data_IF_228006383276
#
_entry.id   IF_228006383276
#
_cell.length_a   1.000
_cell.length_b   1.000
_cell.length_c   1.000
_cell.angle_alpha   90.00
_cell.angle_beta   90.00
_cell.angle_gamma   90.00
#
_symmetry.space_group_name_H-M   'P 1'
#
loop_
_entity.id
_entity.type
_entity.pdbx_description
1 polymer ?
#
# COMPACT_ATOMS: atom_id res chain seq x y z
N UNK A 1 49.38 43.28 11.07
CA UNK A 1 48.80 42.77 10.87
C UNK A 1 47.44 42.32 11.25
N UNK A 2 47.19 43.16 11.49
CA UNK A 2 45.68 42.51 12.42
C UNK A 2 44.32 43.21 12.14
N UNK A 3 44.12 43.67 11.03
CA UNK A 3 42.34 44.01 10.11
C UNK A 3 42.54 42.33 9.22
N UNK A 4 43.39 41.98 9.07
CA UNK A 4 43.00 40.69 8.27
C UNK A 4 42.29 39.35 9.52
N UNK A 5 42.57 39.31 10.44
CA UNK A 5 42.15 38.19 11.46
C UNK A 5 41.16 38.66 11.76
N UNK A 6 40.79 39.73 12.07
CA UNK A 6 39.31 40.12 11.98
C UNK A 6 38.41 39.93 11.30
N UNK A 7 38.47 40.27 9.97
CA UNK A 7 37.98 39.96 8.94
C UNK A 7 37.57 38.41 8.58
N UNK A 8 38.59 37.79 9.33
CA UNK A 8 38.31 35.84 8.99
C UNK A 8 37.72 35.69 9.88
N UNK A 9 37.42 36.37 11.02
CA UNK A 9 36.57 35.86 12.55
C UNK A 9 35.42 36.23 12.19
N UNK A 10 34.68 37.53 11.81
CA UNK A 10 33.92 37.71 11.24
C UNK A 10 32.84 36.66 10.11
N UNK A 11 33.54 36.40 9.12
CA UNK A 11 33.06 35.65 8.17
C UNK A 11 32.83 34.32 8.70
N UNK A 12 33.55 33.59 9.39
CA UNK A 12 33.18 32.17 10.01
C UNK A 12 32.28 32.51 11.26
N UNK A 13 32.21 33.53 11.80
CA UNK A 13 30.42 33.76 12.77
C UNK A 13 29.43 34.18 11.92
N UNK A 14 29.55 34.55 10.92
CA UNK A 14 28.47 34.79 9.87
C UNK A 14 28.04 33.26 9.27
N UNK A 15 29.17 32.17 8.81
CA UNK A 15 28.55 30.86 8.92
C UNK A 15 28.34 30.33 9.35
N UNK A 16 28.48 30.20 10.75
CA UNK A 16 28.17 29.24 11.84
C UNK A 16 26.86 29.95 12.27
N UNK A 17 26.36 31.44 12.16
CA UNK A 17 25.59 31.42 12.28
C UNK A 17 24.33 31.28 11.18
N UNK A 18 24.39 30.92 9.85
CA UNK A 18 24.08 30.76 8.77
C UNK A 18 23.62 29.27 8.90
N UNK A 19 24.55 28.61 9.78
CA UNK A 19 24.31 27.32 9.47
C UNK A 19 23.37 27.07 10.94
N UNK A 20 23.65 27.58 12.14
CA UNK A 20 22.52 27.61 12.68
C UNK A 20 21.32 27.96 12.72
N UNK A 21 21.11 28.68 11.38
CA UNK A 21 19.52 29.48 11.51
C UNK A 21 19.15 28.61 10.07
N UNK A 22 19.57 27.32 9.66
CA UNK A 22 19.15 26.48 9.21
C UNK A 22 17.66 25.70 9.83
N UNK A 23 16.46 26.38 9.74
CA UNK A 23 15.30 25.75 10.53
C UNK A 23 15.53 24.88 9.14
N UNK A 24 15.13 23.29 8.77
CA UNK A 24 15.41 22.39 8.27
C UNK A 24 14.11 22.63 7.38
N UNK A 25 13.42 22.57 6.55
CA UNK A 25 12.60 22.67 5.94
C UNK A 25 12.24 21.51 5.93
N UNK A 26 10.20 21.45 6.89
CA UNK A 26 9.47 20.32 7.48
C UNK A 26 8.79 20.38 6.41
N UNK A 27 9.67 19.32 5.65
CA UNK A 27 8.89 18.26 4.49
C UNK A 27 8.81 17.01 5.28
N UNK A 28 7.81 15.91 4.36
CA UNK A 28 8.07 15.10 4.17
C UNK A 28 9.02 13.87 3.11
N UNK A 29 9.67 13.02 3.64
CA UNK A 29 10.23 12.02 3.10
C UNK A 29 9.02 10.97 2.80
N UNK A 30 9.02 10.71 1.40
CA UNK A 30 8.51 9.62 0.99
C UNK A 30 9.61 8.39 0.64
N UNK A 31 9.17 7.35 1.08
CA UNK A 31 9.81 6.00 0.89
C UNK A 31 9.33 5.25 0.51
N UNK A 32 9.67 4.96 -1.60
CA UNK A 32 9.16 3.83 -1.99
C UNK A 32 9.73 2.28 -1.51
N UNK A 33 9.06 0.94 -1.43
CA UNK A 33 9.66 -0.61 -1.70
C UNK A 33 8.65 -0.67 -2.16
N UNK A 34 9.52 -1.90 -2.95
CA UNK A 34 9.24 -2.84 -3.65
C UNK A 34 9.25 -4.36 -3.40
N UNK A 35 8.42 -4.95 -2.54
CA UNK A 35 8.01 -6.19 -1.92
C UNK A 35 7.71 -7.15 -2.97
N UNK A 36 6.59 -6.55 -4.27
CA UNK A 36 6.43 -7.58 -5.49
C UNK A 36 7.96 -8.42 -5.81
N UNK A 37 7.56 -9.54 -6.37
CA UNK A 37 8.20 -10.91 -6.35
C UNK A 37 9.26 -10.26 -8.25
N UNK A 38 8.54 -9.57 -8.76
CA UNK A 38 9.32 -8.14 -9.98
C UNK A 38 9.67 -6.93 -9.41
N UNK A 39 10.51 -6.41 -10.58
CA UNK A 39 11.01 -5.02 -11.12
C UNK A 39 9.42 -4.49 -10.98
N UNK A 40 9.24 -3.23 -10.48
CA UNK A 40 7.79 -2.13 -10.63
C UNK A 40 9.02 -0.76 -10.96
N UNK A 41 7.96 0.23 -11.94
CA UNK A 41 8.55 1.52 -12.30
C UNK A 41 7.25 2.49 -11.69
N UNK A 42 7.57 2.66 -10.43
CA UNK A 42 6.92 3.96 -9.51
C UNK A 42 7.16 5.29 -10.63
N UNK A 43 5.27 5.90 -10.89
CA UNK A 43 5.65 6.94 -11.01
C UNK A 43 4.86 8.37 -10.12
N UNK A 44 5.33 9.57 -10.31
CA UNK A 44 5.09 10.44 -9.58
C UNK A 44 4.83 11.73 -10.23
N UNK A 45 3.34 11.83 -9.70
CA UNK A 45 2.78 12.94 -10.51
C UNK A 45 2.10 14.29 -9.17
N UNK A 46 2.99 15.55 -9.19
CA UNK A 46 2.86 17.00 -8.71
C UNK A 46 1.56 17.43 -9.08
N UNK A 47 0.71 17.69 -8.08
CA UNK A 47 -0.94 18.30 -8.65
C UNK A 47 -0.60 19.90 -9.02
N UNK A 48 -1.61 20.48 -10.24
CA UNK A 48 -1.39 21.80 -10.19
C UNK A 48 -0.71 23.01 -8.65
N UNK A 49 0.14 23.28 -9.06
CA UNK A 49 0.85 24.79 -7.88
C UNK A 49 1.87 23.81 -6.93
N UNK A 50 2.04 22.64 -7.07
CA UNK A 50 2.97 21.87 -6.14
C UNK A 50 4.19 21.79 -7.31
N UNK A 51 5.64 21.77 -6.33
CA UNK A 51 6.61 21.47 -7.61
C UNK A 51 7.07 20.34 -7.56
N UNK A 52 7.58 19.82 -9.08
CA UNK A 52 7.64 18.28 -9.37
C UNK A 52 8.75 17.87 -8.02
N UNK A 53 9.05 16.76 -7.94
CA UNK A 53 10.47 15.87 -6.70
C UNK A 53 11.36 16.06 -7.55
N UNK A 54 12.60 15.24 -7.45
CA UNK A 54 13.90 15.30 -7.87
C UNK A 54 13.48 14.01 -9.36
N UNK A 55 12.39 13.41 -9.11
CA UNK A 55 12.15 12.49 -10.07
C UNK A 55 10.34 12.52 -10.53
N UNK A 56 9.87 12.26 -11.82
CA UNK A 56 8.90 11.56 -11.84
C UNK A 56 8.41 10.72 -12.43
N UNK A 57 9.03 9.36 -12.45
CA UNK A 57 9.43 7.96 -12.60
C UNK A 57 10.57 6.83 -12.56
N UNK A 58 10.67 6.18 -11.76
CA UNK A 58 11.78 5.26 -12.07
C UNK A 58 11.87 3.80 -11.98
N UNK A 59 13.11 3.32 -11.85
CA UNK A 59 12.92 1.71 -12.18
C UNK A 59 12.92 1.59 -10.34
N UNK A 60 12.60 0.76 -10.11
CA UNK A 60 12.24 -0.02 -8.34
C UNK A 60 12.61 -1.66 -8.18
N UNK A 61 13.58 -1.59 -8.67
CA UNK A 61 13.92 -3.43 -8.54
C UNK A 61 13.02 -4.04 -7.07
N UNK A 62 13.31 -5.45 -7.24
CA UNK A 62 12.43 -6.32 -6.08
C UNK A 62 13.07 -6.13 -4.94
N UNK A 63 12.39 -6.00 -3.46
CA UNK A 63 13.09 -5.88 -2.40
C UNK A 63 14.17 -4.77 -2.31
N UNK A 64 13.83 -3.93 -3.20
CA UNK A 64 14.56 -2.37 -3.08
C UNK A 64 13.83 -1.60 -2.31
N UNK A 65 14.23 0.02 -1.64
CA UNK A 65 13.66 0.82 -1.43
C UNK A 65 14.31 2.28 -2.10
N UNK A 66 13.19 3.40 -2.61
CA UNK A 66 13.97 4.69 -3.09
C UNK A 66 13.10 5.99 -2.13
N UNK A 67 14.01 6.69 -1.78
CA UNK A 67 13.19 7.66 -1.10
C UNK A 67 13.49 9.36 -1.40
N UNK A 68 12.09 9.86 -1.35
CA UNK A 68 12.28 11.63 -2.22
C UNK A 68 11.86 12.20 -1.07
N UNK A 69 12.14 13.25 -0.88
CA UNK A 69 11.80 15.08 -0.06
C UNK A 69 11.04 15.26 -1.13
N UNK A 70 9.59 15.29 -0.31
CA UNK A 70 8.73 16.43 -0.64
C UNK A 70 8.69 17.24 0.33
N UNK A 71 8.38 18.94 -0.43
CA UNK A 71 8.33 20.25 0.24
C UNK A 71 7.52 20.29 1.12
N UNK A 72 7.14 20.98 2.32
CA UNK A 72 5.36 21.02 3.15
C UNK A 72 4.74 21.63 2.05
N UNK A 73 3.41 21.56 1.92
CA UNK A 73 2.47 22.11 1.44
C UNK A 73 2.44 21.19 0.15
N UNK A 74 3.22 20.12 -0.23
CA UNK A 74 3.27 19.23 -1.29
C UNK A 74 2.08 18.39 -1.80
N UNK A 75 1.27 18.29 -2.68
CA UNK A 75 0.47 17.65 -3.21
C UNK A 75 0.57 16.83 -4.40
N UNK A 76 0.55 15.91 -4.78
CA UNK A 76 0.20 14.86 -5.71
C UNK A 76 -0.23 13.38 -5.34
N UNK A 77 0.32 12.26 -6.29
CA UNK A 77 0.03 10.76 -6.53
C UNK A 77 1.45 10.31 -6.84
N UNK A 78 1.35 9.68 -6.40
CA UNK A 78 2.06 8.11 -6.98
C UNK A 78 1.35 6.66 -7.14
N UNK A 79 1.89 6.18 -8.42
CA UNK A 79 1.42 4.67 -8.63
C UNK A 79 3.01 3.81 -8.79
N UNK A 80 2.34 2.23 -9.53
CA UNK A 80 3.23 1.58 -9.97
C UNK A 80 2.76 1.17 -11.52
N UNK A 81 4.13 1.68 -12.23
CA UNK A 81 3.70 0.37 -13.47
C UNK A 81 4.70 -1.09 -13.70
N UNK A 82 4.04 -1.53 -14.47
CA UNK A 82 4.21 -3.10 -13.98
C UNK A 82 4.52 -3.50 -16.06
N UNK A 83 5.49 -4.68 -15.77
CA UNK A 83 5.68 -5.07 -17.47
C UNK A 83 6.23 -4.16 -18.20
N UNK A 84 6.90 -3.33 -17.84
CA UNK A 84 7.93 -2.35 -18.56
C UNK A 84 8.47 -2.96 -19.47
N UNK A 85 8.96 -2.70 -20.57
CA UNK A 85 10.29 -2.52 -21.32
C UNK A 85 10.76 -1.25 -21.80
N UNK A 86 11.50 -0.92 -21.35
CA UNK A 86 12.60 0.63 -21.64
C UNK A 86 14.12 -0.04 -21.89
N UNK A 87 14.25 0.60 -23.26
CA UNK A 87 15.76 0.13 -23.66
C UNK A 87 16.60 1.38 -22.96
N UNK A 88 18.08 1.06 -23.11
CA UNK A 88 19.33 1.55 -22.67
C UNK A 88 19.47 2.75 -22.57
N UNK A 89 18.29 3.63 -23.54
CA UNK A 89 18.00 4.76 -23.71
C UNK A 89 17.07 5.26 -22.54
N UNK A 90 16.02 4.23 -21.71
CA UNK A 90 15.11 4.72 -21.22
C UNK A 90 13.50 5.02 -21.08
N UNK A 91 13.78 4.44 -22.48
CA UNK A 91 12.59 4.94 -23.72
C UNK A 91 11.94 3.33 -24.22
N UNK A 92 10.25 3.52 -24.06
CA UNK A 92 9.64 2.34 -23.77
C UNK A 92 8.49 2.61 -23.14
N UNK A 93 7.63 1.70 -23.04
CA UNK A 93 6.35 1.46 -22.05
C UNK A 93 6.40 0.35 -21.34
N UNK A 94 4.77 0.70 -20.34
CA UNK A 94 4.75 0.25 -19.56
C UNK A 94 3.21 -0.86 -20.13
N UNK A 95 2.93 -2.29 -19.24
CA UNK A 95 1.47 -3.08 -19.71
C UNK A 95 0.49 -2.41 -18.84
N UNK A 96 0.93 -1.38 -17.41
CA UNK A 96 -0.01 -1.60 -16.52
C UNK A 96 0.39 -0.14 -15.98
N UNK A 97 -0.71 0.84 -15.84
CA UNK A 97 -0.41 2.24 -15.39
C UNK A 97 0.68 3.07 -16.23
N UNK A 98 1.07 2.48 -17.72
CA UNK A 98 1.80 3.42 -18.47
C UNK A 98 1.26 5.25 -18.47
N UNK A 99 2.66 6.29 -18.74
CA UNK A 99 2.09 7.43 -18.34
C UNK A 99 2.32 8.09 -19.53
N UNK A 100 2.62 7.05 -20.80
CA UNK A 100 2.15 7.49 -22.41
C UNK A 100 3.64 8.97 -22.30
N UNK A 101 4.89 8.95 -21.46
CA UNK A 101 5.47 9.91 -22.13
C UNK A 101 6.66 8.97 -23.23
N UNK A 102 6.45 7.63 -22.95
CA UNK A 102 7.58 7.05 -23.49
C UNK A 102 8.89 7.02 -23.06
N UNK A 103 9.05 7.39 -21.87
CA UNK A 103 10.60 6.93 -20.80
C UNK A 103 9.85 6.53 -19.77
N UNK A 104 11.20 6.12 -18.76
CA UNK A 104 11.15 5.66 -17.73
C UNK A 104 10.13 7.05 -16.48
N UNK A 105 10.75 8.38 -17.14
CA UNK A 105 9.94 9.57 -16.46
C UNK A 105 9.09 9.61 -17.01
N UNK A 106 8.19 10.00 -16.01
CA UNK A 106 6.61 10.57 -16.40
C UNK A 106 6.36 11.59 -17.15
N UNK A 107 6.98 12.76 -16.62
CA UNK A 107 7.50 14.01 -17.34
C UNK A 107 5.93 14.99 -17.03
N UNK A 108 5.53 15.12 -15.94
CA UNK A 108 3.73 15.68 -15.83
C UNK A 108 2.66 14.89 -16.17
N UNK A 109 3.12 14.01 -16.59
CA UNK A 109 2.03 12.71 -17.23
C UNK A 109 1.43 11.58 -16.12
N UNK A 110 0.27 11.57 -16.05
CA UNK A 110 -0.56 10.53 -15.45
C UNK A 110 -0.52 9.51 -15.58
N UNK A 111 -1.06 8.67 -15.01
CA UNK A 111 -1.16 6.99 -14.98
C UNK A 111 -2.19 6.46 -16.22
N UNK A 112 -1.82 5.91 -17.04
CA UNK A 112 -3.50 5.27 -17.44
C UNK A 112 -4.11 4.48 -16.85
N UNK A 113 -5.49 4.42 -16.73
CA UNK A 113 -5.66 3.34 -15.82
C UNK A 113 -6.04 2.25 -16.76
N UNK A 114 -6.42 1.10 -15.88
CA UNK A 114 -5.90 1.10 -14.40
C UNK A 114 -4.82 1.05 -13.73
N UNK A 115 -5.28 1.72 -12.66
CA UNK A 115 -4.28 2.12 -11.43
C UNK A 115 -4.32 2.45 -10.23
N UNK A 116 -3.82 1.22 -9.39
CA UNK A 116 -4.01 1.87 -7.89
C UNK A 116 -3.11 3.23 -7.40
N UNK A 117 -3.70 4.08 -6.85
CA UNK A 117 -3.07 5.12 -6.58
C UNK A 117 -3.01 5.21 -5.28
N UNK A 118 -1.48 5.99 -4.72
CA UNK A 118 -1.64 6.83 -3.50
C UNK A 118 -1.45 8.13 -3.71
N UNK A 119 -2.31 8.97 -2.96
CA UNK A 119 -2.61 10.28 -3.02
C UNK A 119 -2.49 10.86 -1.78
N UNK A 120 -1.39 12.20 -1.77
CA UNK A 120 -1.25 13.23 -0.19
C UNK A 120 -1.72 14.46 -0.67
N UNK A 121 -1.49 15.40 0.14
CA UNK A 121 -2.13 16.56 0.45
C UNK A 121 -0.96 16.98 1.50
N UNK A 122 0.40 17.41 2.07
CA UNK A 122 0.89 17.89 2.84
C UNK A 122 0.20 19.14 3.53
N UNK A 123 0.50 19.39 4.72
CA UNK A 123 0.18 20.65 5.33
C UNK A 123 1.14 21.36 5.86
N UNK A 124 0.77 22.75 5.37
CA UNK A 124 1.54 23.60 5.92
C UNK A 124 2.35 24.11 6.87
N UNK A 125 2.56 23.00 7.71
CA UNK A 125 2.85 23.05 9.51
C UNK A 125 1.05 22.60 9.89
N UNK A 126 0.47 22.32 8.78
CA UNK A 126 -0.65 21.66 9.61
C UNK A 126 -1.29 20.33 9.28
N UNK A 127 -2.45 19.72 9.28
CA UNK A 127 -2.48 17.91 9.05
C UNK A 127 -2.43 17.80 7.48
N UNK A 128 -1.45 16.51 7.06
CA UNK A 128 -1.62 15.99 6.16
C UNK A 128 -2.96 14.81 5.86
N UNK A 129 -3.64 14.92 4.50
CA UNK A 129 -3.88 13.95 4.18
C UNK A 129 -3.77 13.24 3.02
N UNK A 130 -4.22 12.12 3.37
CA UNK A 130 -3.18 10.98 2.22
C UNK A 130 -4.76 9.14 1.79
N UNK A 131 -4.21 9.19 1.22
CA UNK A 131 -5.22 7.71 1.00
C UNK A 131 -4.79 6.89 -0.05
N UNK A 132 -4.89 5.36 -0.49
CA UNK A 132 -4.87 4.68 -0.96
C UNK A 132 -6.42 4.42 -2.02
N UNK A 133 -6.05 4.92 -3.54
CA UNK A 133 -7.84 5.08 -4.54
C UNK A 133 -7.50 4.35 -5.22
N UNK A 134 -8.81 3.18 -5.49
CA UNK A 134 -8.79 2.01 -6.54
C UNK A 134 -9.95 3.34 -7.17
N UNK A 135 -10.41 4.60 -7.58
CA UNK A 135 -11.26 5.10 -8.44
C UNK A 135 -11.10 4.64 -10.10
N UNK A 136 -9.49 5.00 -10.15
CA UNK A 136 -9.02 4.59 -11.55
C UNK A 136 -8.41 3.63 -11.66
N UNK A 137 -9.13 2.48 -10.65
CA UNK A 137 -9.20 1.00 -11.13
C UNK A 137 -7.56 0.67 -9.98
N UNK A 138 -7.19 -0.94 -9.84
CA UNK A 138 -6.40 -1.52 -9.92
C UNK A 138 -5.59 -2.44 -10.45
N UNK A 139 -4.34 -2.32 -9.94
CA UNK A 139 -2.86 -2.74 -10.91
C UNK A 139 -2.41 -4.09 -10.20
N UNK A 140 -1.56 -3.65 -8.72
CA UNK A 140 -1.36 -3.97 -7.50
C UNK A 140 -1.47 -3.68 -6.16
N UNK A 141 -1.15 -4.68 -5.12
CA UNK A 141 -1.51 -4.31 -4.29
C UNK A 141 -0.68 -2.92 -3.48
N UNK A 142 -1.08 -2.14 -2.73
CA UNK A 142 -0.43 -0.94 -2.19
C UNK A 142 -0.74 -0.44 -0.92
N UNK A 143 0.17 -0.29 -0.08
CA UNK A 143 0.13 -0.07 1.26
C UNK A 143 1.08 1.13 1.51
N UNK A 144 0.38 2.23 2.45
CA UNK A 144 0.66 3.82 3.16
C UNK A 144 0.73 3.56 4.21
N UNK A 145 1.67 3.78 5.08
CA UNK A 145 1.90 4.14 6.19
C UNK A 145 3.12 5.32 6.53
N UNK A 146 2.68 6.04 7.62
CA UNK A 146 3.13 7.14 8.44
C UNK A 146 3.38 6.54 9.85
N UNK A 147 4.52 7.38 9.69
CA UNK A 147 5.40 7.24 10.68
C UNK A 147 6.37 8.81 11.26
N UNK A 148 6.42 8.76 12.59
CA UNK A 148 7.16 9.56 13.30
C UNK A 148 6.15 10.86 13.50
N UNK A 149 5.33 11.37 13.40
CA UNK A 149 4.31 12.20 12.88
C UNK A 149 3.18 11.61 14.21
N UNK A 150 2.38 12.79 14.09
CA UNK A 150 1.02 13.15 15.25
C UNK A 150 -0.17 12.62 15.24
N UNK A 151 -1.10 12.72 15.39
CA UNK A 151 -2.61 12.11 15.07
C UNK A 151 -3.03 10.50 15.19
N UNK A 152 -3.87 10.53 14.03
CA UNK A 152 -4.26 9.31 13.51
C UNK A 152 -3.18 8.56 12.94
N UNK A 153 -2.40 8.74 12.09
CA UNK A 153 -1.34 8.00 10.89
C UNK A 153 -1.32 6.66 10.75
N UNK A 154 -2.88 5.92 10.90
CA UNK A 154 -3.26 5.48 10.70
C UNK A 154 -3.18 4.53 8.83
N UNK A 155 -2.39 3.43 8.71
CA UNK A 155 -2.21 2.84 7.39
C UNK A 155 -3.60 3.09 6.58
N UNK A 156 -3.55 2.87 5.10
CA UNK A 156 -4.35 3.18 4.29
C UNK A 156 -3.62 1.78 2.53
N UNK A 157 -4.86 1.23 2.25
CA UNK A 157 -4.46 0.67 1.24
C UNK A 157 -4.90 -0.59 0.94
N UNK A 158 -5.01 -1.43 0.09
CA UNK A 158 -5.11 -2.47 -0.70
C UNK A 158 -4.14 -3.90 -0.52
N UNK A 159 -4.04 -5.10 0.32
CA UNK A 159 -2.99 -5.82 0.61
C UNK A 159 -3.86 -7.17 -0.10
N UNK A 160 -4.73 -7.10 -0.91
CA UNK A 160 -5.56 -8.20 -1.40
C UNK A 160 -5.06 -7.68 -3.05
N UNK A 161 -5.01 -8.88 -3.37
CA UNK A 161 -4.73 -9.56 -4.99
C UNK A 161 -6.18 -9.23 -5.71
N UNK A 162 -6.44 -7.89 -5.89
CA UNK A 162 -7.95 -7.83 -6.33
C UNK A 162 -8.18 -8.35 -8.10
N UNK A 163 -6.95 -8.72 -8.81
CA UNK A 163 -6.53 -9.03 -9.76
C UNK A 163 -7.45 -10.30 -9.91
N UNK A 164 -7.46 -11.28 -9.14
CA UNK A 164 -7.64 -12.35 -8.75
C UNK A 164 -9.18 -12.80 -8.86
N UNK A 165 -9.62 -11.45 -8.15
CA UNK A 165 -11.05 -11.05 -7.61
C UNK A 165 -12.22 -10.30 -9.18
N UNK A 166 -10.93 -10.06 -10.34
CA UNK A 166 -11.57 -9.33 -10.68
C UNK A 166 -12.49 -10.16 -11.55
N UNK A 167 -14.01 -9.18 -12.21
CA UNK A 167 -14.98 -9.53 -12.78
C UNK A 167 -14.51 -10.19 -13.62
N UNK A 168 -14.80 -10.58 -15.14
CA UNK A 168 -14.95 -10.64 -16.48
C UNK A 168 -14.69 -9.37 -17.05
N UNK A 169 -15.91 -8.95 -16.78
CA UNK A 169 -16.05 -7.52 -17.98
C UNK A 169 -15.22 -6.08 -16.79
N UNK A 170 -14.20 -5.91 -16.44
CA UNK A 170 -13.12 -4.98 -16.25
C UNK A 170 -12.21 -5.73 -16.08
N UNK A 171 -11.40 -6.82 -16.55
CA UNK A 171 -10.20 -7.73 -16.31
C UNK A 171 -9.66 -6.94 -17.63
N UNK A 172 -8.94 -6.72 -16.74
CA UNK A 172 -7.38 -6.30 -18.41
C UNK A 172 -6.48 -7.41 -18.03
N UNK A 173 -6.21 -7.61 -19.65
CA UNK A 173 -5.40 -8.67 -20.10
C UNK A 173 -5.53 -10.03 -19.71
N UNK A 174 -4.70 -10.97 -19.20
CA UNK A 174 -4.85 -11.98 -18.34
C UNK A 174 -5.38 -12.13 -17.12
N UNK A 175 -5.61 -11.05 -16.48
CA UNK A 175 -5.56 -10.40 -14.93
C UNK A 175 -4.42 -9.87 -14.43
N UNK A 176 -4.00 -8.90 -15.59
CA UNK A 176 -2.75 -8.19 -15.11
C UNK A 176 -3.30 -6.46 -14.29
N UNK A 177 -4.79 -6.16 -14.67
CA UNK A 177 -4.72 -5.47 -14.14
C UNK A 177 -6.68 -5.13 -13.73
N UNK A 178 -7.30 -4.50 -12.88
CA UNK A 178 -8.82 -4.79 -13.05
C UNK A 178 -9.43 -3.27 -12.97
N UNK A 179 -10.02 -2.65 -14.17
CA UNK A 179 -10.76 -1.36 -13.83
C UNK A 179 -11.65 -1.40 -13.04
N UNK A 180 -11.81 0.65 -12.86
CA UNK A 180 -13.60 0.31 -12.32
C UNK A 180 -14.35 0.60 -13.04
N UNK A 181 -15.44 0.89 -12.23
CA UNK A 181 -16.49 0.68 -13.66
C UNK A 181 -16.51 1.82 -14.40
N UNK A 182 -16.08 3.14 -13.44
CA UNK A 182 -15.94 4.15 -14.96
C UNK A 182 -15.06 4.15 -15.75
N UNK A 183 -13.80 3.41 -15.42
CA UNK A 183 -13.46 3.08 -16.69
C UNK A 183 -13.71 2.36 -17.79
N UNK A 184 -14.45 1.12 -16.99
CA UNK A 184 -15.09 0.04 -17.99
C UNK A 184 -16.20 0.45 -19.17
N UNK A 185 -17.24 1.43 -18.32
CA UNK A 185 -18.42 2.18 -18.86
C UNK A 185 -18.44 3.06 -19.28
N UNK A 186 -18.21 4.34 -18.37
CA UNK A 186 -17.75 5.64 -18.68
C UNK A 186 -19.28 6.63 -18.16
N UNK A 187 -20.11 5.89 -17.44
CA UNK A 187 -21.57 6.14 -17.29
C UNK A 187 -21.41 7.00 -16.09
N UNK A 188 -22.42 8.48 -16.28
CA UNK A 188 -22.22 9.05 -14.82
C UNK A 188 -22.54 8.72 -13.42
N UNK A 189 -23.24 7.66 -13.58
CA UNK A 189 -23.18 7.09 -12.33
C UNK A 189 -21.97 6.60 -11.43
N UNK A 190 -21.04 5.80 -12.51
CA UNK A 190 -20.08 5.16 -11.88
C UNK A 190 -18.73 6.26 -12.20
N UNK A 191 -18.95 7.30 -12.64
CA UNK A 191 -17.66 8.06 -12.77
C UNK A 191 -18.48 9.24 -12.01
N UNK A 192 -19.13 9.39 -11.17
CA UNK A 192 -20.13 10.75 -10.40
C UNK A 192 -19.65 11.73 -10.74
N UNK A 193 -20.55 11.90 -12.05
CA UNK A 193 -20.48 12.98 -12.96
C UNK A 193 -21.77 13.73 -13.39
N UNK A 194 -21.46 14.66 -13.82
CA UNK A 194 -23.36 15.69 -14.32
C UNK A 194 -24.48 15.71 -13.12
N UNK A 195 -25.17 14.93 -13.57
CA UNK A 195 -26.33 14.78 -12.38
C UNK A 195 -26.22 13.74 -11.13
N UNK A 196 -24.65 13.08 -11.48
CA UNK A 196 -24.22 12.24 -10.29
C UNK A 196 -22.94 12.71 -9.67
N UNK A 197 -22.67 13.84 -9.82
CA UNK A 197 -21.36 14.77 -9.30
C UNK A 197 -21.49 15.67 -7.62
N UNK A 198 -22.83 14.55 -6.94
CA UNK A 198 -22.52 15.10 -5.36
C UNK A 198 -22.30 13.39 -4.34
N UNK A 199 -21.90 13.29 -3.61
CA UNK A 199 -22.19 12.22 -2.74
C UNK A 199 -23.89 12.02 -2.52
N UNK A 200 -24.57 12.79 -2.31
CA UNK A 200 -25.97 12.79 -2.71
C UNK A 200 -26.68 11.78 -3.67
N UNK A 201 -26.15 12.25 -5.25
CA UNK A 201 -26.64 11.53 -5.95
C UNK A 201 -25.73 10.55 -6.91
N UNK A 202 -24.09 10.40 -6.16
CA UNK A 202 -23.54 9.42 -6.91
C UNK A 202 -23.49 8.34 -5.79
N UNK A 203 -24.50 6.87 -5.78
CA UNK A 203 -24.04 5.94 -4.74
C UNK A 203 -23.37 4.73 -4.98
N UNK A 204 -22.34 3.82 -3.88
CA UNK A 204 -22.00 3.05 -4.43
C UNK A 204 -22.67 1.82 -5.37
N UNK A 205 -21.63 1.35 -6.47
CA UNK A 205 -22.35 0.22 -7.29
C UNK A 205 -21.96 -0.41 -6.58
N UNK A 206 -22.16 -1.94 -7.39
CA UNK A 206 -22.04 -3.57 -7.34
C UNK A 206 -20.47 -3.32 -7.38
N UNK A 207 -19.64 -2.61 -8.19
CA UNK A 207 -18.32 -3.06 -8.62
C UNK A 207 -17.70 -2.27 -7.37
N UNK A 208 -17.99 -0.80 -7.23
CA UNK A 208 -17.45 -0.33 -5.96
C UNK A 208 -17.24 -0.88 -4.68
N UNK A 209 -18.57 -1.52 -4.31
CA UNK A 209 -18.84 -2.18 -3.37
C UNK A 209 -17.50 -3.53 -3.37
N UNK A 210 -17.42 -4.05 -4.35
CA UNK A 210 -16.97 -5.15 -4.42
C UNK A 210 -15.19 -4.55 -3.91
N UNK A 211 -14.63 -3.56 -4.78
CA UNK A 211 -13.19 -3.20 -4.12
C UNK A 211 -13.31 -2.69 -2.91
N UNK A 212 -14.48 -2.10 -2.18
CA UNK A 212 -14.43 -1.75 -1.00
C UNK A 212 -14.65 -2.94 0.36
N UNK A 213 -14.98 -3.99 -0.23
CA UNK A 213 -14.91 -5.23 0.70
C UNK A 213 -13.76 -5.80 0.56
N UNK A 214 -13.09 -5.88 -0.62
CA UNK A 214 -11.54 -6.25 -0.60
C UNK A 214 -10.28 -5.59 -0.18
N UNK A 215 -10.80 -4.13 0.09
CA UNK A 215 -9.94 -3.27 0.24
C UNK A 215 -10.47 -2.18 1.07
N UNK A 216 -10.91 -2.42 2.38
CA UNK A 216 -11.69 -1.47 3.24
C UNK A 216 -11.22 -0.10 3.53
N UNK A 217 -10.19 -0.30 3.48
CA UNK A 217 -9.10 1.28 3.74
C UNK A 217 -8.75 1.59 2.86
N UNK A 218 -9.34 1.92 1.78
CA UNK A 218 -9.38 2.32 0.13
C UNK A 218 -10.03 3.15 -0.09
N UNK A 219 -9.77 4.14 -0.49
CA UNK A 219 -11.29 4.64 -2.12
C UNK A 219 -11.66 3.71 -2.47
N UNK A 220 -12.90 3.34 -3.01
CA UNK A 220 -13.42 2.44 -4.17
C UNK A 220 -13.89 3.39 -5.04
N UNK A 221 -14.65 4.35 -5.08
CA UNK A 221 -15.52 5.37 -5.87
C UNK A 221 -15.18 6.85 -5.25
N UNK A 222 -15.55 7.44 -6.14
CA UNK A 222 -15.21 9.40 -5.64
C UNK A 222 -15.85 9.28 -4.72
N UNK A 223 -16.73 9.42 -4.15
CA UNK A 223 -17.69 9.81 -2.72
C UNK A 223 -17.66 9.02 -1.65
N UNK A 224 -16.10 8.03 -1.74
CA UNK A 224 -16.22 7.12 -0.50
C UNK A 224 -15.17 7.91 0.82
N UNK A 225 -15.85 8.41 1.36
CA UNK A 225 -15.74 9.42 2.17
C UNK A 225 -15.22 9.41 4.02
N UNK A 226 -16.31 8.38 4.11
CA UNK A 226 -16.12 8.13 6.03
C UNK A 226 -15.04 7.40 6.50
N UNK A 227 -14.48 6.34 5.40
CA UNK A 227 -13.12 5.39 5.89
C UNK A 227 -12.25 5.44 4.89
N UNK A 228 -11.58 5.90 3.93
CA UNK A 228 -11.02 5.98 3.14
C UNK A 228 -9.82 7.22 3.00
N UNK A 229 -10.24 8.58 3.63
CA UNK A 229 -8.86 9.43 3.61
C UNK A 229 -8.50 9.56 5.33
N UNK A 230 -6.95 9.76 5.69
CA UNK A 230 -6.38 9.12 6.24
C UNK A 230 -5.70 10.50 6.75
N UNK A 231 -5.35 10.83 7.67
CA UNK A 231 -4.94 12.16 8.60
C UNK A 231 -3.74 11.88 9.64
N UNK A 232 -2.17 12.56 9.17
CA UNK A 232 -1.12 12.38 10.11
C UNK A 232 -0.13 14.06 10.27
N UNK A 233 0.54 14.44 10.96
CA UNK A 233 0.77 15.83 11.40
C UNK A 233 2.22 15.77 11.46
N UNK A 234 3.24 15.68 10.89
CA UNK A 234 4.76 15.50 10.61
C UNK A 234 5.57 14.22 10.63
N UNK A 235 4.22 13.61 9.72
CA UNK A 235 5.00 12.18 9.61
C UNK A 235 5.89 12.15 8.10
N UNK A 236 6.96 11.27 8.13
CA UNK A 236 7.48 10.65 6.80
C UNK A 236 6.98 9.11 6.39
N UNK A 237 6.48 9.15 5.09
CA UNK A 237 5.49 8.15 4.42
C UNK A 237 6.30 6.98 3.97
N UNK A 238 5.63 5.49 3.54
CA UNK A 238 6.38 4.57 3.56
C UNK A 238 5.10 4.48 2.39
N UNK A 239 5.65 3.89 0.84
CA UNK A 239 5.04 3.43 0.09
C UNK A 239 4.97 1.85 -0.55
N UNK A 240 4.33 1.02 0.09
CA UNK A 240 4.54 -0.55 0.05
C UNK A 240 3.82 -0.86 -0.80
N UNK A 241 4.30 -1.25 -2.08
CA UNK A 241 3.85 -2.38 -3.13
C UNK A 241 4.65 -3.73 -3.09
N UNK A 242 2.96 -4.66 -2.67
CA UNK A 242 2.82 -5.77 -2.72
C UNK A 242 2.93 -5.95 -1.13
N UNK A 243 2.55 -5.56 -0.11
CA UNK A 243 3.02 -5.57 1.16
C UNK A 243 2.82 -6.84 1.98
N UNK A 244 2.01 -7.56 0.99
CA UNK A 244 1.27 -9.21 1.74
C UNK A 244 2.51 -10.01 0.92
N UNK A 245 3.26 -9.81 0.17
CA UNK A 245 4.49 -10.72 -0.81
C UNK A 245 4.65 -12.05 0.28
N UNK A 246 4.73 -13.06 0.37
CA UNK A 246 5.61 -13.89 1.03
C UNK A 246 6.81 -14.08 0.88
N UNK A 247 8.07 -13.21 1.68
CA UNK A 247 9.02 -13.33 1.59
C UNK A 247 9.68 -13.73 2.95
N UNK A 248 9.88 -15.07 2.58
CA UNK A 248 10.22 -16.49 3.20
C UNK A 248 11.41 -15.83 4.41
N UNK A 249 10.82 -15.19 5.60
CA UNK A 249 12.17 -14.65 6.60
C UNK A 249 11.58 -15.34 7.49
N UNK A 250 12.13 -16.95 7.46
CA UNK A 250 12.51 -17.63 8.66
C UNK A 250 13.15 -16.34 9.88
N UNK A 251 12.87 -16.07 11.21
CA UNK A 251 13.71 -15.91 11.96
C UNK A 251 12.21 -16.28 13.45
N UNK A 252 12.92 -17.84 13.61
CA UNK A 252 13.33 -18.50 14.33
C UNK A 252 13.21 -17.68 16.01
N UNK A 253 12.05 -18.01 16.62
CA UNK A 253 11.64 -17.92 17.90
C UNK A 253 12.34 -18.76 18.94
N UNK A 254 13.71 -18.22 19.41
CA UNK A 254 13.90 -19.16 20.19
C UNK A 254 13.32 -18.60 21.63
N UNK A 255 12.93 -19.88 22.10
CA UNK A 255 12.05 -19.86 23.51
C UNK A 255 13.28 -19.88 24.30
N UNK A 256 13.37 -19.47 25.37
CA UNK A 256 14.09 -18.95 26.92
C UNK A 256 13.64 -20.52 27.24
N UNK A 257 14.47 -21.12 27.54
CA UNK A 257 14.27 -22.22 28.62
C UNK A 257 14.66 -21.79 29.70
N UNK A 258 13.21 -21.77 30.91
CA UNK A 258 13.35 -21.98 31.85
C UNK A 258 14.10 -22.93 32.82
N UNK A 259 15.33 -22.70 34.04
CA UNK A 259 15.71 -23.17 34.06
C UNK A 259 14.44 -24.26 35.78
N UNK A 260 14.67 -25.81 35.65
CA UNK A 260 14.25 -26.04 37.08
C UNK A 260 15.08 -27.43 37.09
N UNK A 261 16.00 -27.23 38.52
CA UNK A 261 16.76 -27.92 38.80
C UNK A 261 15.32 -28.20 40.03
N UNK A 262 15.27 -29.70 40.74
CA UNK A 262 16.00 -30.90 41.48
C UNK A 262 14.74 -32.00 41.89
N UNK A 263 14.59 -32.84 41.05
CA UNK A 263 15.37 -34.10 42.52
C UNK A 263 14.96 -35.52 41.77
N UNK A 264 15.70 -36.51 42.16
CA UNK A 264 15.35 -37.98 40.72
C UNK A 264 14.92 -38.90 42.01
N UNK A 265 14.04 -40.04 40.82
CA UNK A 265 13.67 -41.48 41.24
C UNK A 265 12.63 -41.64 40.50
N UNK A 266 12.58 -43.04 39.86
CA UNK A 266 12.58 -44.37 39.94
C UNK A 266 12.14 -44.51 38.45
N UNK A 267 12.82 -45.80 38.34
CA UNK A 267 13.53 -46.38 36.45
C UNK A 267 11.75 -46.94 35.73
N UNK A 268 12.39 -47.07 34.49
CA UNK A 268 11.61 -48.36 33.87
C UNK A 268 10.19 -48.00 33.10
N UNK A 269 10.45 -48.36 31.77
CA UNK A 269 10.81 -48.87 30.38
C UNK A 269 10.39 -48.42 29.40
N UNK A 270 11.21 -47.91 28.52
CA UNK A 270 11.47 -48.82 27.26
C UNK A 270 10.64 -50.02 26.34
N UNK A 271 10.64 -49.14 25.28
CA UNK A 271 10.11 -50.23 23.83
C UNK A 271 9.03 -49.50 23.30
N UNK A 272 9.08 -48.99 22.13
CA UNK A 272 9.58 -48.16 20.76
C UNK A 272 9.39 -49.96 19.83
N UNK A 273 8.13 -49.59 19.01
CA UNK A 273 7.66 -49.99 18.09
C UNK A 273 7.17 -50.76 17.54
N UNK A 274 6.31 -51.60 16.40
CA UNK A 274 6.21 -50.91 15.07
C UNK A 274 5.28 -51.60 14.05
N UNK A 275 5.06 -51.18 12.64
CA UNK A 275 4.19 -51.97 11.92
C UNK A 275 2.85 -51.96 11.58
N UNK A 276 2.23 -51.20 11.23
CA UNK A 276 1.12 -51.43 10.26
C UNK A 276 0.33 -52.20 10.04
N UNK A 277 -1.12 -52.70 9.31
CA UNK A 277 -1.31 -53.16 8.37
C UNK A 277 -2.90 -52.91 7.82
N UNK A 278 -3.54 -52.47 7.14
CA UNK A 278 -4.63 -53.19 5.93
C UNK A 278 -5.63 -52.61 6.43
N UNK A 279 -6.82 -51.94 5.49
CA UNK A 279 -7.59 -52.50 4.75
C UNK A 279 -8.91 -52.50 5.30
N UNK A 280 -10.06 -51.87 5.30
CA UNK A 280 -11.37 -52.51 5.02
C UNK A 280 -12.61 -51.63 6.03
N UNK A 281 -13.26 -51.28 5.05
CA UNK A 281 -14.95 -50.86 4.95
C UNK A 281 -15.59 -51.06 5.91
N UNK A 282 -16.40 -49.65 6.35
CA UNK A 282 -17.94 -49.59 6.60
C UNK A 282 -18.32 -50.82 7.11
N UNK A 283 -18.99 -50.58 7.99
CA UNK A 283 -20.37 -51.00 8.88
C UNK A 283 -21.10 -50.31 10.02
N UNK A 284 -22.48 -50.25 9.76
CA UNK A 284 -23.19 -49.80 10.82
C UNK A 284 -23.68 -50.10 12.11
N UNK A 285 -23.93 -49.59 12.82
CA UNK A 285 -25.29 -49.68 13.86
C UNK A 285 -25.69 -48.68 14.92
N UNK A 286 -26.99 -48.83 14.84
CA UNK A 286 -27.55 -47.65 15.12
C UNK A 286 -27.89 -48.32 17.02
N UNK A 287 -27.91 -47.24 17.47
CA UNK A 287 -28.92 -47.48 19.00
C UNK A 287 -29.53 -46.27 19.12
N UNK A 288 -30.68 -45.92 19.05
CA UNK A 288 -31.57 -45.26 19.49
C UNK A 288 -31.95 -45.39 21.20
N UNK A 289 -31.94 -44.34 21.94
CA UNK A 289 -32.82 -44.19 22.91
C UNK A 289 -33.42 -43.22 22.88
N UNK A 290 -34.85 -42.97 23.31
CA UNK A 290 -35.59 -41.90 23.29
C UNK A 290 -36.64 -42.37 24.49
N UNK A 291 -36.43 -41.31 25.39
CA UNK A 291 -37.40 -40.90 26.20
C UNK A 291 -38.29 -39.39 26.02
N UNK A 292 -39.16 -38.97 25.53
CA UNK A 292 -40.32 -37.96 26.09
C UNK A 292 -39.95 -37.12 26.42
N UNK A 293 -40.90 -36.16 26.61
CA UNK A 293 -42.34 -35.55 26.04
C UNK A 293 -43.30 -34.75 26.52
N UNK A 294 -44.16 -34.37 25.65
CA UNK A 294 -45.21 -33.45 25.78
C UNK A 294 -44.93 -31.49 25.67
N UNK A 295 -45.36 -31.20 24.72
CA UNK A 295 -46.58 -30.68 24.63
C UNK A 295 -47.27 -30.31 25.29
N UNK A 296 -48.43 -28.82 25.09
CA UNK A 296 -48.95 -28.49 23.55
C UNK A 296 -49.43 -27.01 24.13
N UNK A 297 -49.47 -26.28 23.37
CA UNK A 297 -50.26 -26.10 21.81
C UNK A 297 -51.30 -25.40 22.00
N UNK A 298 -51.83 -24.25 20.98
CA UNK A 298 -52.82 -24.05 20.62
C UNK A 298 -52.70 -22.69 20.16
#
# INVERSE_FOLDING_TARGET
MDHFSCRSSFLILILVVLLMTSRGVMGATFTFVNKCDYTVWPGILANAGSPRLESTGFELPKDTSRSFQAPTGWSGRFWARTGCNFDDSESGSCLTGDCGSGQVECNGLGAAPPATLAEFTLGSGGQDFYDVSLVDGYNLPMLVEGSGGSGMCASTGCSTDLNRECPPELRVGNGDACKSACEAFGSPEYCCSGAFNTPATCKPSVYSQMFKAACPRSYSYAYDDATSTFTCTGADYTVTFCPSSPSQKSSSYSTPMTAATTTPGEVSALCITLVEMLDGSLCFSVNSLQIRGLSVGA
#
